data_IF_584937540407
#
_entry.id   IF_584937540407
#
_cell.length_a   1.000
_cell.length_b   1.000
_cell.length_c   1.000
_cell.angle_alpha   90.00
_cell.angle_beta   90.00
_cell.angle_gamma   90.00
#
_symmetry.space_group_name_H-M   'P 1'
#
loop_
_entity.id
_entity.type
_entity.pdbx_description
1 polymer ?
#
# COMPACT_ATOMS: atom_id res chain seq x y z
N UNK A 1 -14.41 32.39 -1.26
CA UNK A 1 -15.72 31.22 -1.46
C UNK A 1 -15.94 30.56 -2.61
N UNK A 2 -16.11 29.67 -3.15
CA UNK A 2 -16.27 28.80 -4.59
C UNK A 2 -18.32 28.93 -4.37
N UNK A 3 -18.73 29.70 -5.65
CA UNK A 3 -19.96 29.54 -5.70
C UNK A 3 -20.17 28.12 -5.92
N UNK A 4 -20.72 26.96 -4.83
CA UNK A 4 -21.37 25.74 -5.19
C UNK A 4 -22.61 25.71 -6.56
N UNK A 5 -22.65 25.11 -7.63
CA UNK A 5 -23.69 25.17 -8.47
C UNK A 5 -24.86 24.67 -7.56
N UNK A 6 -26.20 25.14 -8.08
CA UNK A 6 -27.48 24.77 -7.49
C UNK A 6 -27.68 23.24 -7.43
N UNK A 7 -27.55 22.75 -8.37
CA UNK A 7 -27.22 21.14 -8.52
C UNK A 7 -26.31 20.23 -8.46
N UNK A 8 -25.25 20.79 -7.23
CA UNK A 8 -24.07 20.03 -6.94
C UNK A 8 -24.81 20.31 -5.09
N UNK A 9 -25.68 21.34 -4.29
CA UNK A 9 -26.14 21.13 -2.88
C UNK A 9 -27.28 20.41 -3.49
N UNK A 10 -28.36 20.07 -4.30
CA UNK A 10 -29.62 19.31 -4.06
C UNK A 10 -29.15 17.74 -4.43
N UNK A 11 -27.83 17.30 -4.84
CA UNK A 11 -26.87 16.19 -5.48
C UNK A 11 -27.52 15.80 -3.72
N UNK A 12 -26.20 16.60 -2.69
CA UNK A 12 -25.79 16.75 -1.91
C UNK A 12 -26.98 16.23 -0.91
N UNK A 13 -28.08 16.95 -0.81
CA UNK A 13 -29.12 16.59 -0.06
C UNK A 13 -29.74 15.44 -0.12
N UNK A 14 -30.02 15.17 -1.47
CA UNK A 14 -30.66 14.09 -2.30
C UNK A 14 -30.06 12.56 -1.63
N UNK A 15 -28.37 12.76 -1.42
CA UNK A 15 -27.63 11.48 -1.05
C UNK A 15 -27.41 11.68 0.40
N UNK A 16 -27.62 12.97 0.83
CA UNK A 16 -28.03 12.55 2.59
C UNK A 16 -29.34 12.39 3.38
N UNK A 17 -30.17 12.56 2.42
CA UNK A 17 -31.77 11.61 2.81
C UNK A 17 -31.77 10.30 2.11
N UNK A 18 -30.79 9.83 1.53
CA UNK A 18 -30.54 7.91 0.89
C UNK A 18 -30.28 7.81 1.57
N UNK A 19 -30.76 7.30 3.60
CA UNK A 19 -29.66 6.86 4.24
C UNK A 19 -30.05 4.84 4.05
N UNK A 20 -30.58 4.89 2.48
CA UNK A 20 -30.29 3.13 2.50
C UNK A 20 -29.43 2.83 1.47
N UNK A 21 -28.60 3.69 0.46
CA UNK A 21 -27.07 3.82 -0.24
C UNK A 21 -26.38 4.16 0.24
N UNK A 22 -26.76 5.59 1.22
CA UNK A 22 -25.10 6.32 1.54
C UNK A 22 -25.21 6.20 2.94
N UNK A 23 -24.07 6.56 3.58
CA UNK A 23 -23.54 6.85 5.00
C UNK A 23 -23.40 7.89 4.91
N UNK A 24 -23.92 9.19 5.16
CA UNK A 24 -23.97 10.52 6.10
C UNK A 24 -23.20 11.04 7.03
N UNK A 25 -21.99 11.96 6.72
CA UNK A 25 -21.35 12.18 8.02
C UNK A 25 -21.21 14.02 7.93
N UNK A 26 -21.32 14.72 8.90
CA UNK A 26 -21.51 16.19 8.88
C UNK A 26 -19.72 16.71 9.22
N UNK A 27 -19.58 17.51 8.55
CA UNK A 27 -18.29 18.43 8.57
C UNK A 27 -19.36 19.25 9.92
N UNK A 28 -17.55 19.88 10.28
CA UNK A 28 -17.30 21.29 11.54
C UNK A 28 -18.59 22.44 10.86
N UNK A 29 -18.77 22.65 9.81
CA UNK A 29 -19.64 23.42 8.99
C UNK A 29 -21.07 22.84 9.15
N UNK A 30 -21.69 21.69 9.61
CA UNK A 30 -23.15 21.47 9.34
C UNK A 30 -23.21 21.23 7.95
N UNK A 31 -21.90 20.87 6.88
CA UNK A 31 -21.92 20.33 5.72
C UNK A 31 -22.52 18.73 5.42
N UNK A 32 -23.24 17.89 4.77
CA UNK A 32 -23.35 16.85 4.41
C UNK A 32 -22.25 16.53 3.58
N UNK A 33 -21.74 15.30 3.88
CA UNK A 33 -20.29 14.33 3.35
C UNK A 33 -21.19 13.21 3.01
N UNK A 34 -21.68 12.86 2.45
CA UNK A 34 -22.14 11.33 1.64
C UNK A 34 -21.16 10.24 0.92
N UNK A 35 -21.13 9.23 1.57
CA UNK A 35 -20.03 8.13 0.77
C UNK A 35 -21.49 7.14 0.49
N UNK A 36 -21.19 6.40 -0.89
CA UNK A 36 -22.03 5.11 -1.10
C UNK A 36 -21.78 3.88 -0.47
N UNK A 37 -22.24 3.15 0.05
CA UNK A 37 -21.89 2.27 1.43
C UNK A 37 -21.68 0.67 0.40
N UNK A 38 -22.25 0.72 -1.08
CA UNK A 38 -21.27 -0.28 -1.89
C UNK A 38 -19.65 0.17 -2.03
N UNK A 39 -19.36 1.55 -2.22
CA UNK A 39 -18.00 2.11 -2.02
C UNK A 39 -17.31 1.65 -0.96
N UNK A 40 -18.04 1.76 0.24
CA UNK A 40 -17.39 1.68 1.59
C UNK A 40 -16.87 0.28 1.68
N UNK A 41 -17.94 -0.79 1.37
CA UNK A 41 -18.13 -1.87 1.15
C UNK A 41 -16.61 -2.56 0.17
N UNK A 42 -16.61 -2.50 -0.62
CA UNK A 42 -15.62 -2.55 -1.68
C UNK A 42 -14.66 -1.85 -1.13
N UNK A 43 -14.48 -0.64 -0.35
CA UNK A 43 -12.53 -0.58 0.51
C UNK A 43 -12.45 -1.44 1.18
N UNK A 44 -13.66 -1.72 2.21
CA UNK A 44 -13.23 -2.70 2.95
C UNK A 44 -13.15 -3.92 2.73
N UNK A 45 -13.46 -4.69 1.88
CA UNK A 45 -13.07 -5.60 1.21
C UNK A 45 -11.80 -6.06 0.37
N UNK A 46 -11.82 -4.65 -0.07
CA UNK A 46 -10.42 -4.77 -0.66
C UNK A 46 -9.23 -4.05 -0.19
N UNK A 47 -9.30 -3.28 1.19
CA UNK A 47 -8.26 -3.90 2.25
C UNK A 47 -7.62 -5.04 2.86
N UNK A 48 -8.88 -5.92 3.03
CA UNK A 48 -8.86 -7.35 3.64
C UNK A 48 -7.95 -8.27 2.82
N UNK A 49 -8.33 -7.92 1.67
CA UNK A 49 -7.72 -8.52 0.19
C UNK A 49 -6.50 -8.49 0.12
N UNK A 50 -5.86 -7.04 0.23
CA UNK A 50 -4.63 -6.56 1.00
C UNK A 50 -3.96 -7.07 1.48
N UNK A 51 -4.27 -7.18 2.56
CA UNK A 51 -3.42 -7.47 4.44
C UNK A 51 -3.32 -9.37 4.06
N UNK A 52 -4.71 -10.01 3.47
CA UNK A 52 -4.36 -10.82 2.96
C UNK A 52 -3.30 -11.56 2.35
N UNK A 53 -3.33 -10.77 1.63
CA UNK A 53 -1.72 -11.41 0.42
C UNK A 53 -0.18 -11.12 0.91
N UNK A 54 -0.53 -9.62 1.64
CA UNK A 54 0.78 -9.46 2.16
C UNK A 54 1.16 -10.12 3.56
N UNK A 55 0.67 -11.09 4.21
CA UNK A 55 0.81 -12.07 5.11
C UNK A 55 1.04 -13.31 4.30
N UNK A 56 0.47 -13.75 3.27
CA UNK A 56 0.79 -14.84 2.29
C UNK A 56 1.98 -14.49 1.62
N UNK A 57 2.68 -13.67 0.97
CA UNK A 57 3.48 -12.84 0.84
C UNK A 57 4.77 -13.19 1.89
N UNK A 58 4.59 -12.49 2.91
CA UNK A 58 5.59 -12.84 4.22
C UNK A 58 5.75 -13.88 4.23
N UNK A 59 5.19 -14.99 4.52
CA UNK A 59 4.97 -16.60 4.33
C UNK A 59 5.58 -17.64 4.13
N UNK A 60 5.59 -17.05 2.57
CA UNK A 60 5.82 -18.13 1.48
C UNK A 60 8.01 -17.44 1.66
N UNK A 61 8.20 -16.06 1.83
CA UNK A 61 9.54 -15.44 1.98
C UNK A 61 9.91 -16.06 3.27
N UNK A 62 9.23 -15.96 4.12
CA UNK A 62 9.64 -16.82 5.40
C UNK A 62 10.15 -18.80 5.15
N UNK A 63 9.20 -19.34 4.34
CA UNK A 63 9.40 -20.90 3.83
C UNK A 63 10.64 -20.77 3.03
N UNK A 64 10.61 -19.84 2.58
CA UNK A 64 12.12 -19.44 1.61
C UNK A 64 13.15 -19.46 2.37
N UNK A 65 13.23 -19.35 3.31
CA UNK A 65 14.58 -19.17 4.52
C UNK A 65 14.83 -17.87 4.64
N UNK A 66 13.68 -16.50 4.51
CA UNK A 66 14.51 -15.64 4.82
C UNK A 66 13.92 -14.74 6.01
N UNK A 67 14.67 -14.06 6.66
CA UNK A 67 14.13 -13.06 7.48
C UNK A 67 12.72 -11.99 7.16
N UNK A 68 11.87 -12.03 7.07
CA UNK A 68 11.55 -10.58 7.15
C UNK A 68 10.51 -9.37 8.03
N UNK A 69 10.62 -8.65 7.83
CA UNK A 69 10.31 -7.19 8.53
C UNK A 69 9.49 -6.48 7.83
N UNK A 70 8.70 -5.60 8.20
CA UNK A 70 7.69 -4.43 7.27
C UNK A 70 9.21 -3.30 7.43
N UNK A 71 9.52 -3.08 6.62
CA UNK A 71 10.08 -1.79 6.00
C UNK A 71 9.55 -0.55 6.47
N UNK A 72 9.79 0.25 7.28
CA UNK A 72 8.82 1.64 8.20
C UNK A 72 9.31 2.74 7.25
N UNK A 73 10.62 2.49 6.26
CA UNK A 73 11.09 3.85 5.79
C UNK A 73 10.55 4.24 4.69
N UNK A 74 10.38 5.24 3.65
CA UNK A 74 10.39 5.87 2.86
C UNK A 74 11.59 6.63 1.53
N UNK A 75 11.03 7.27 0.87
CA UNK A 75 11.75 7.68 0.26
C UNK A 75 11.50 8.96 0.06
N UNK A 76 12.10 10.22 0.13
CA UNK A 76 11.67 11.84 -0.52
C UNK A 76 12.82 12.10 -1.39
N UNK A 77 12.27 11.93 -2.72
CA UNK A 77 12.58 11.99 -3.77
C UNK A 77 12.83 13.56 -4.26
N UNK A 78 12.52 13.95 -3.99
CA UNK A 78 12.83 15.53 -3.80
C UNK A 78 14.00 16.05 -2.92
N UNK A 79 14.34 15.19 -1.76
CA UNK A 79 15.68 15.74 -0.70
C UNK A 79 16.79 14.61 -1.92
N UNK A 80 16.05 13.50 -1.97
CA UNK A 80 17.31 12.45 -2.24
C UNK A 80 17.29 11.79 -1.18
N UNK A 81 16.45 11.76 0.42
CA UNK A 81 16.70 10.66 1.63
C UNK A 81 15.83 10.00 1.67
N UNK A 82 16.52 9.16 2.58
CA UNK A 82 15.46 8.41 3.12
C UNK A 82 14.59 8.76 4.41
N UNK A 83 13.26 8.75 4.68
CA UNK A 83 12.84 9.40 6.06
C UNK A 83 11.32 8.28 6.38
N UNK A 84 11.46 8.36 7.91
CA UNK A 84 10.62 7.85 8.34
C UNK A 84 9.41 7.97 7.50
N UNK A 85 8.17 6.60 7.51
CA UNK A 85 7.06 6.72 7.03
C UNK A 85 6.00 7.16 8.16
N UNK A 86 5.49 8.05 7.58
CA UNK A 86 4.67 9.31 8.34
C UNK A 86 3.84 8.45 8.89
N UNK A 87 3.54 8.58 10.45
CA UNK A 87 2.57 7.99 11.48
C UNK A 87 1.44 8.55 11.72
N UNK A 88 0.20 8.07 11.84
CA UNK A 88 -1.00 8.03 11.44
C UNK A 88 -1.78 7.61 13.31
N UNK A 89 -2.52 9.18 13.28
CA UNK A 89 -3.41 8.58 14.51
C UNK A 89 -4.63 7.76 14.23
N UNK A 90 -4.90 6.62 14.76
CA UNK A 90 -6.02 5.69 14.42
C UNK A 90 -7.02 5.97 15.80
N UNK A 91 -8.16 6.86 15.35
CA UNK A 91 -9.22 7.33 16.46
C UNK A 91 -9.67 6.34 17.59
N UNK A 92 -9.83 5.40 16.44
CA UNK A 92 -10.73 3.74 17.25
C UNK A 92 -10.23 3.05 17.92
N UNK A 93 -8.74 3.23 17.90
CA UNK A 93 -7.73 2.49 18.75
C UNK A 93 -6.76 3.57 20.41
N UNK A 94 -6.97 4.63 19.13
CA UNK A 94 -6.21 5.82 20.11
C UNK A 94 -4.96 5.68 20.11
N UNK A 95 -3.79 5.08 19.35
CA UNK A 95 -3.02 4.96 19.15
C UNK A 95 -2.62 5.46 17.64
N UNK A 96 -1.08 5.78 18.11
CA UNK A 96 -0.14 6.07 16.70
C UNK A 96 0.28 4.85 15.70
N UNK A 97 -0.20 4.95 14.83
CA UNK A 97 0.24 3.69 13.67
C UNK A 97 0.96 3.93 13.07
N UNK A 98 1.97 3.20 13.07
CA UNK A 98 3.45 3.61 11.79
C UNK A 98 2.41 3.47 10.48
N UNK A 99 2.61 4.56 9.68
CA UNK A 99 2.40 4.15 8.06
C UNK A 99 2.74 3.22 7.14
N UNK A 100 2.44 2.93 6.45
CA UNK A 100 3.43 1.83 5.36
C UNK A 100 4.35 3.10 4.94
N UNK A 101 5.77 1.72 4.92
CA UNK A 101 7.02 2.66 4.18
C UNK A 101 6.47 1.96 2.79
N UNK A 102 7.77 2.74 2.58
CA UNK A 102 8.29 1.70 0.66
C UNK A 102 9.33 0.67 0.61
N UNK A 103 9.19 -0.08 -0.03
CA UNK A 103 8.39 -1.21 -0.12
C UNK A 103 7.85 -1.51 1.02
N UNK A 104 7.00 -2.93 1.16
CA UNK A 104 5.89 -3.06 1.92
C UNK A 104 7.12 -4.17 3.27
N UNK A 105 8.28 -4.98 2.60
CA UNK A 105 8.94 -5.68 3.44
C UNK A 105 10.72 -5.07 3.00
N UNK A 106 11.14 -5.77 3.80
CA UNK A 106 12.80 -6.46 3.72
C UNK A 106 12.81 -7.46 4.16
N UNK A 107 13.43 -8.42 3.24
CA UNK A 107 13.58 -9.36 3.36
C UNK A 107 14.99 -9.85 3.31
N UNK A 108 15.32 -10.67 4.41
CA UNK A 108 16.77 -10.75 4.63
C UNK A 108 17.72 -12.09 4.39
N UNK A 109 18.56 -12.98 3.92
CA UNK A 109 18.51 -13.74 3.65
C UNK A 109 20.28 -14.25 3.53
N UNK A 110 21.20 -15.15 4.63
CA UNK A 110 22.17 -15.26 4.79
C UNK A 110 22.64 -15.99 3.71
N UNK A 111 23.83 -15.53 2.51
CA UNK A 111 24.60 -16.46 1.40
C UNK A 111 25.69 -17.15 2.15
N UNK A 112 26.44 -16.74 2.84
CA UNK A 112 27.82 -17.21 3.58
C UNK A 112 28.17 -16.36 5.07
N UNK A 113 28.97 -16.74 5.37
CA UNK A 113 29.36 -15.98 6.41
C UNK A 113 30.30 -14.28 6.37
N UNK A 114 29.21 -13.25 7.29
CA UNK A 114 29.14 -12.12 6.95
C UNK A 114 28.73 -11.70 5.93
N UNK A 115 28.11 -12.57 4.77
CA UNK A 115 27.51 -11.60 3.88
C UNK A 115 25.90 -12.17 3.42
N UNK A 116 24.82 -11.00 3.80
CA UNK A 116 23.93 -11.12 3.27
C UNK A 116 22.75 -10.84 1.95
N UNK A 117 22.13 -11.55 1.73
CA UNK A 117 21.19 -10.74 0.61
C UNK A 117 19.93 -10.05 1.11
N UNK A 118 20.06 -8.46 0.58
CA UNK A 118 18.95 -7.53 1.62
C UNK A 118 18.31 -7.27 0.68
N UNK A 119 16.95 -7.94 0.37
CA UNK A 119 16.10 -7.73 -0.91
C UNK A 119 14.77 -6.76 -0.67
N UNK A 120 14.60 -5.53 -1.04
CA UNK A 120 12.92 -5.17 -1.17
C UNK A 120 11.76 -6.20 -1.98
N UNK A 121 10.48 -5.51 -0.58
CA UNK A 121 9.49 -6.47 -1.55
C UNK A 121 8.71 -5.82 -1.50
N UNK A 122 7.74 -5.71 -2.57
CA UNK A 122 6.41 -4.80 -2.65
C UNK A 122 5.63 -5.39 -3.17
N UNK A 123 4.31 -5.19 -2.92
CA UNK A 123 2.99 -6.49 -2.47
C UNK A 123 2.17 -5.94 -3.90
N UNK A 124 1.84 -6.11 -4.22
CA UNK A 124 0.88 -5.91 -5.39
C UNK A 124 -0.23 -6.78 -6.01
N UNK A 125 -1.65 -7.36 -5.90
CA UNK A 125 -1.94 -7.82 -6.37
C UNK A 125 -2.05 -7.80 -7.82
N UNK A 126 -2.07 -7.14 -8.52
CA UNK A 126 -1.76 -6.94 -10.12
C UNK A 126 -0.59 -6.57 -10.21
N UNK A 127 0.21 -6.44 -9.52
CA UNK A 127 1.40 -6.46 -10.18
C UNK A 127 2.30 -5.14 -10.89
N UNK A 128 1.49 -4.45 -10.21
CA UNK A 128 1.77 -2.86 -10.95
C UNK A 128 2.08 -1.65 -10.37
N UNK A 129 3.38 -0.95 -10.54
CA UNK A 129 3.45 0.07 -9.81
C UNK A 129 3.39 1.49 -10.16
N UNK A 130 3.13 2.40 -9.49
CA UNK A 130 2.80 3.73 -10.11
C UNK A 130 4.15 4.42 -10.12
N UNK A 131 3.98 5.85 -11.22
CA UNK A 131 5.37 6.42 -11.83
C UNK A 131 6.16 6.27 -10.39
N UNK A 132 6.03 6.91 -9.11
CA UNK A 132 6.65 7.50 -8.16
C UNK A 132 6.89 6.29 -7.51
N UNK A 133 6.43 5.16 -7.45
CA UNK A 133 6.62 3.39 -6.58
C UNK A 133 8.22 3.47 -7.72
N UNK A 134 7.76 3.24 -9.01
CA UNK A 134 8.91 3.22 -9.81
C UNK A 134 10.61 3.91 -9.76
N UNK A 135 10.28 5.12 -9.28
CA UNK A 135 11.18 6.42 -9.04
C UNK A 135 11.50 5.88 -7.83
N UNK A 136 11.36 5.14 -7.22
CA UNK A 136 11.45 5.04 -5.45
C UNK A 136 12.52 3.78 -5.44
N UNK A 137 11.69 2.74 -6.31
CA UNK A 137 12.82 1.35 -6.44
C UNK A 137 13.77 1.53 -7.22
N UNK A 138 13.95 2.29 -8.20
CA UNK A 138 15.26 2.91 -8.96
C UNK A 138 16.71 3.43 -8.21
N UNK A 139 15.95 4.53 -7.05
CA UNK A 139 16.46 5.11 -5.93
C UNK A 139 17.47 4.11 -4.80
N UNK A 140 15.95 3.24 -4.35
CA UNK A 140 16.85 2.20 -3.52
C UNK A 140 18.36 1.95 -4.06
N UNK A 141 17.65 0.98 -5.13
CA UNK A 141 18.60 0.32 -6.42
C UNK A 141 20.05 0.82 -6.79
N UNK A 142 19.89 2.37 -6.95
CA UNK A 142 21.40 2.97 -7.40
C UNK A 142 21.91 3.15 -6.12
N UNK A 143 21.24 3.21 -4.67
CA UNK A 143 21.88 3.53 -3.75
C UNK A 143 22.34 2.23 -2.86
N UNK A 144 22.39 1.28 -3.43
CA UNK A 144 22.63 0.26 -2.65
C UNK A 144 22.05 -0.21 -1.25
N UNK A 145 20.79 0.30 -1.07
CA UNK A 145 19.86 -0.23 0.13
C UNK A 145 19.79 -1.85 -0.29
N UNK A 146 18.43 -2.02 -1.18
CA UNK A 146 18.17 -3.04 -1.31
C UNK A 146 19.45 -3.68 -2.39
N UNK A 147 19.86 -5.07 -2.61
CA UNK A 147 20.36 -5.67 -3.22
C UNK A 147 19.45 -6.23 -4.98
N UNK A 148 18.17 -6.19 -4.62
CA UNK A 148 17.24 -6.31 -5.60
C UNK A 148 15.93 -6.12 -4.69
N UNK A 149 15.01 -5.49 -5.81
CA UNK A 149 13.88 -5.63 -5.65
C UNK A 149 12.64 -6.47 -6.15
N UNK A 150 11.74 -7.10 -5.32
CA UNK A 150 11.01 -7.43 -5.91
C UNK A 150 9.32 -7.48 -5.97
N UNK A 151 8.89 -7.52 -6.86
CA UNK A 151 7.43 -7.43 -6.78
C UNK A 151 6.57 -8.72 -6.53
N UNK A 152 5.78 -8.50 -5.34
CA UNK A 152 4.80 -9.68 -5.40
C UNK A 152 3.41 -10.10 -5.88
N UNK A 153 3.71 -10.45 -6.87
CA UNK A 153 1.81 -10.43 -7.52
C UNK A 153 1.29 -11.45 -7.50
N UNK A 154 -0.13 -11.62 -7.15
CA UNK A 154 -1.15 -12.40 -7.02
C UNK A 154 -1.75 -13.16 -8.60
N UNK A 155 -1.14 -14.49 -8.92
CA UNK A 155 -1.69 -15.36 -9.71
C UNK A 155 -2.55 -16.73 -9.69
N UNK A 156 -3.29 -16.68 -10.18
CA UNK A 156 -4.81 -17.15 -10.04
C UNK A 156 -4.58 -18.78 -10.48
N UNK A 157 -4.36 -19.55 -10.04
CA UNK A 157 -4.69 -21.01 -10.64
C UNK A 157 -5.26 -22.01 -10.20
N UNK A 158 -6.27 -21.67 -10.93
CA UNK A 158 -7.83 -22.32 -10.29
C UNK A 158 -8.74 -21.63 -9.36
N UNK A 159 -8.89 -22.15 -7.91
CA UNK A 159 -9.62 -21.23 -6.87
C UNK A 159 -7.92 -21.11 -5.74
N UNK A 160 -7.01 -21.13 -6.30
CA UNK A 160 -5.71 -20.67 -5.64
C UNK A 160 -5.20 -19.78 -5.69
N UNK A 161 -4.58 -19.06 -4.99
CA UNK A 161 -3.75 -17.53 -5.24
C UNK A 161 -2.51 -18.16 -5.28
N UNK A 162 -2.02 -18.13 -6.06
CA UNK A 162 -0.20 -17.89 -5.71
C UNK A 162 0.34 -17.45 -6.08
N UNK A 163 1.74 -16.89 -5.55
CA UNK A 163 2.06 -15.52 -5.70
C UNK A 163 3.77 -15.96 -6.99
N UNK A 164 3.71 -14.98 -8.08
CA UNK A 164 4.97 -14.26 -8.44
C UNK A 164 5.22 -13.37 -8.19
N UNK A 165 6.94 -13.96 -8.18
CA UNK A 165 7.64 -12.64 -7.86
C UNK A 165 8.43 -11.96 -9.23
N UNK A 166 8.49 -10.79 -9.53
CA UNK A 166 8.96 -10.11 -10.52
C UNK A 166 10.00 -9.00 -10.10
N UNK A 167 11.03 -9.34 -10.49
CA UNK A 167 12.55 -8.85 -10.71
C UNK A 167 12.54 -7.18 -10.95
N UNK A 168 12.46 -6.05 -10.31
CA UNK A 168 12.23 -4.76 -10.97
C UNK A 168 13.56 -4.74 -12.00
N UNK A 169 14.82 -4.89 -11.80
CA UNK A 169 15.80 -4.36 -12.57
C UNK A 169 15.25 -5.03 -13.99
N UNK A 170 15.05 -6.03 -14.14
CA UNK A 170 14.99 -7.35 -15.22
C UNK A 170 13.91 -6.59 -16.09
N UNK A 171 12.68 -6.22 -15.42
CA UNK A 171 11.35 -5.89 -15.94
C UNK A 171 11.52 -4.20 -16.50
N UNK A 172 11.82 -3.37 -15.67
CA UNK A 172 11.62 -2.04 -15.51
C UNK A 172 13.43 -0.89 -15.79
N UNK A 173 14.19 -2.00 -15.64
CA UNK A 173 15.78 -0.88 -15.93
C UNK A 173 16.51 -1.73 -17.04
N UNK A 174 16.09 -2.14 -18.21
CA UNK A 174 16.49 -2.40 -19.84
C UNK A 174 16.54 -1.30 -19.99
#
# INVERSE_FOLDING_TARGET
MKKENKKEIMKRIEEAGDSSNYETSWDNEGIPKSKEKAKIKMGRVSRATGARFELKVRKDLEEKGRIVDKWSNNVDLEKGEIVPAKRKFNPFSRVMTIGTGFPDFVAIKKIHEGTYSVIGVEVKINGTLSREEKEKCSWYLDKGIFSEIWIAKAVRDGRKIGIEYIDFKEKFMK
#
